data_IF_640566655056
#
_entry.id   IF_640566655056
#
_cell.length_a   1.000
_cell.length_b   1.000
_cell.length_c   1.000
_cell.angle_alpha   90.00
_cell.angle_beta   90.00
_cell.angle_gamma   90.00
#
_symmetry.space_group_name_H-M   'P 1'
#
loop_
_entity.id
_entity.type
_entity.pdbx_description
1 polymer ?
#
# COMPACT_ATOMS: atom_id res chain seq x y z
N UNK A 1 1.33 14.23 10.35
CA UNK A 1 -0.33 13.64 10.80
C UNK A 1 -0.52 12.27 9.88
N UNK A 2 -0.59 12.72 8.73
CA UNK A 2 -0.59 11.15 7.66
C UNK A 2 -0.09 9.71 7.88
N UNK A 3 0.98 10.25 8.43
CA UNK A 3 2.01 8.61 9.14
C UNK A 3 1.14 7.81 10.52
N UNK A 4 0.83 8.32 11.28
CA UNK A 4 -0.22 8.18 12.14
C UNK A 4 -1.76 7.24 11.80
N UNK A 5 -2.12 8.02 10.65
CA UNK A 5 -3.36 7.05 10.07
C UNK A 5 -2.79 5.93 9.60
N UNK A 6 -1.32 6.24 8.37
CA UNK A 6 -1.29 5.20 7.98
C UNK A 6 -0.49 3.49 8.27
N UNK A 7 -0.10 4.15 9.82
CA UNK A 7 0.16 3.16 10.68
C UNK A 7 -1.23 2.54 12.09
N UNK A 8 -2.11 3.27 11.41
CA UNK A 8 -3.09 2.32 12.69
C UNK A 8 -4.34 1.55 11.43
N UNK A 9 -4.32 1.69 10.18
CA UNK A 9 -5.87 1.47 9.35
C UNK A 9 -4.79 0.35 8.53
N UNK A 10 -3.55 0.19 8.50
CA UNK A 10 -3.39 -0.54 7.69
C UNK A 10 -2.12 -1.74 8.26
N UNK A 11 -2.72 -3.60 7.89
CA UNK A 11 -1.96 -4.34 7.94
C UNK A 11 -0.66 -4.27 7.43
N UNK A 12 0.24 -5.19 7.95
CA UNK A 12 1.59 -5.08 7.76
C UNK A 12 2.10 -5.48 6.10
N UNK A 13 1.37 -6.09 5.89
CA UNK A 13 1.68 -6.67 3.70
C UNK A 13 0.93 -4.88 3.33
N UNK A 14 -0.25 -4.27 3.65
CA UNK A 14 -0.88 -3.24 2.90
C UNK A 14 0.01 -2.07 3.11
N UNK A 15 0.96 -2.08 4.32
CA UNK A 15 1.48 -1.02 4.93
C UNK A 15 2.99 -1.25 3.50
N UNK A 16 3.93 -2.37 3.61
CA UNK A 16 4.67 -2.56 2.83
C UNK A 16 4.39 -2.33 1.50
N UNK A 17 3.54 -2.47 0.88
CA UNK A 17 3.05 -2.40 -0.26
C UNK A 17 3.03 -0.68 -0.71
N UNK A 18 2.19 0.02 0.18
CA UNK A 18 1.81 1.88 0.17
C UNK A 18 3.13 2.23 0.37
N UNK A 19 4.57 1.88 1.46
CA UNK A 19 5.84 1.52 1.57
C UNK A 19 6.23 2.09 0.35
N UNK A 20 6.50 1.01 -0.67
CA UNK A 20 7.48 0.67 -1.17
C UNK A 20 7.12 1.70 -2.45
N UNK A 21 5.35 1.95 -2.89
CA UNK A 21 5.26 2.21 -4.02
C UNK A 21 4.88 3.96 -4.16
N UNK A 22 4.65 4.54 -3.09
CA UNK A 22 4.64 5.70 -2.62
C UNK A 22 4.84 6.87 -1.84
N UNK A 23 5.84 6.15 -0.61
CA UNK A 23 6.51 7.06 0.30
C UNK A 23 7.89 7.03 -0.16
N UNK A 24 8.33 6.07 -1.43
CA UNK A 24 9.79 6.48 -2.05
C UNK A 24 9.86 7.38 -2.22
N UNK A 25 11.01 8.17 -2.63
CA UNK A 25 11.52 9.00 -3.67
C UNK A 25 11.49 8.90 -5.04
N UNK A 26 11.49 7.92 -5.18
CA UNK A 26 11.52 7.05 -6.86
C UNK A 26 10.17 6.34 -7.39
N UNK A 27 9.86 6.92 -8.37
CA UNK A 27 8.58 5.99 -9.14
C UNK A 27 8.89 4.78 -8.95
N UNK A 28 8.72 3.70 -8.20
CA UNK A 28 8.90 2.25 -8.77
C UNK A 28 7.73 1.79 -8.85
N UNK A 29 7.91 0.87 -10.06
CA UNK A 29 6.94 -0.23 -11.26
C UNK A 29 6.32 -0.60 -10.18
N UNK A 30 4.93 -1.47 -10.03
CA UNK A 30 4.20 -2.66 -9.45
C UNK A 30 5.20 -3.98 -10.05
N UNK A 31 5.54 -4.02 -10.89
CA UNK A 31 6.03 -5.27 -11.47
C UNK A 31 7.15 -5.36 -10.51
N UNK A 32 8.03 -4.14 -10.07
CA UNK A 32 9.48 -4.34 -9.39
C UNK A 32 9.07 -4.86 -8.08
N UNK A 33 7.45 -4.10 -7.05
CA UNK A 33 7.74 -4.56 -5.91
C UNK A 33 6.84 -5.67 -5.70
N UNK A 34 6.03 -6.26 -6.62
CA UNK A 34 5.58 -7.79 -6.44
C UNK A 34 6.57 -9.04 -6.33
N UNK A 35 7.12 -8.63 -7.15
CA UNK A 35 8.77 -9.51 -7.70
C UNK A 35 9.23 -9.59 -6.57
N UNK A 36 9.99 -8.11 -6.21
CA UNK A 36 10.95 -7.96 -5.00
C UNK A 36 10.03 -9.13 -3.74
N UNK A 37 8.92 -8.70 -3.41
CA UNK A 37 8.26 -8.88 -2.45
C UNK A 37 7.71 -10.46 -2.59
N UNK A 38 8.24 -11.08 -3.30
CA UNK A 38 8.05 -12.95 -3.66
C UNK A 38 6.19 -13.06 -4.15
N UNK A 39 5.73 -12.09 -4.36
CA UNK A 39 4.10 -12.15 -4.73
C UNK A 39 3.42 -12.61 -6.35
N UNK A 40 2.20 -12.63 -5.96
CA UNK A 40 2.23 -12.80 -7.27
C UNK A 40 0.95 -11.38 -7.36
N UNK A 41 0.86 -11.30 -9.07
CA UNK A 41 1.00 -9.85 -9.62
C UNK A 41 -0.61 -9.62 -8.84
N UNK A 42 -1.65 -10.76 -9.04
CA UNK A 42 -2.98 -10.71 -8.65
C UNK A 42 -3.47 -10.05 -7.06
N UNK A 43 -3.00 -11.04 -6.18
CA UNK A 43 -2.35 -10.72 -4.69
C UNK A 43 -2.19 -9.15 -4.23
N UNK A 44 -1.08 -8.88 -5.02
CA UNK A 44 -0.24 -7.70 -5.12
C UNK A 44 -1.55 -6.32 -5.44
N UNK A 45 -2.46 -6.38 -6.37
CA UNK A 45 -3.53 -5.58 -6.73
C UNK A 45 -4.57 -5.43 -6.00
N UNK A 46 -4.93 -6.71 -5.47
CA UNK A 46 -5.59 -6.95 -4.27
C UNK A 46 -5.52 -6.24 -3.02
N UNK A 47 -4.40 -6.66 -2.47
CA UNK A 47 -3.78 -6.08 -1.39
C UNK A 47 -3.87 -4.35 -1.63
N UNK A 48 -3.48 -3.91 -2.55
CA UNK A 48 -2.96 -2.77 -2.65
C UNK A 48 -4.28 -1.77 -3.27
N UNK A 49 -5.47 -2.22 -3.56
CA UNK A 49 -6.60 -1.60 -3.42
C UNK A 49 -7.21 -1.26 -2.33
N UNK A 50 -7.10 -2.92 -1.55
CA UNK A 50 -7.91 -2.80 0.00
C UNK A 50 -6.89 -1.30 0.66
N UNK A 51 -6.11 -1.75 0.58
CA UNK A 51 -5.41 -0.71 1.36
C UNK A 51 -5.28 0.92 1.26
N UNK A 52 -5.34 0.97 -0.27
CA UNK A 52 -5.49 2.42 -0.85
C UNK A 52 -7.67 2.55 -0.05
N UNK A 53 -8.71 1.73 -0.38
CA UNK A 53 -9.55 1.59 0.48
C UNK A 53 -9.47 2.43 1.75
N UNK A 54 -9.09 1.60 2.44
CA UNK A 54 -8.70 1.68 3.90
C UNK A 54 -8.10 3.22 4.04
N UNK A 55 -7.34 3.54 3.80
CA UNK A 55 -6.81 4.92 3.81
C UNK A 55 -7.76 6.19 3.87
N UNK A 56 -8.60 5.63 2.42
CA UNK A 56 -9.63 6.84 2.39
C UNK A 56 -10.77 6.84 3.13
N UNK A 57 -11.07 5.58 3.57
CA UNK A 57 -12.15 5.45 4.89
C UNK A 57 -11.38 5.88 6.27
N UNK A 58 -10.03 5.80 6.89
CA UNK A 58 -9.71 6.73 8.05
C UNK A 58 -9.38 8.03 7.64
N UNK A 59 -9.20 8.49 6.36
CA UNK A 59 -9.42 9.67 6.17
C UNK A 59 -10.26 10.76 6.09
N UNK A 60 -11.91 9.68 6.05
CA UNK A 60 -13.20 10.52 5.56
C UNK A 60 -13.43 10.93 3.81
N UNK A 61 -12.63 10.30 3.17
CA UNK A 61 -12.87 10.66 2.19
C UNK A 61 -14.19 9.62 1.49
N UNK A 62 -14.54 8.54 2.07
CA UNK A 62 -15.41 7.77 1.94
C UNK A 62 -16.27 7.79 3.02
#
# INVERSE_FOLDING_TARGET
>A
QMERALQNSLDDEERLIIEKKYLTAARVKDINIYMELGMKKDTYYEIKQRAICRIATALGII
#
